data_IF_321680998472
#
_entry.id   IF_321680998472
#
_cell.length_a   1.000
_cell.length_b   1.000
_cell.length_c   1.000
_cell.angle_alpha   90.00
_cell.angle_beta   90.00
_cell.angle_gamma   90.00
#
_symmetry.space_group_name_H-M   'P 1'
#
loop_
_entity.id
_entity.type
_entity.pdbx_description
1 polymer ?
#
# COMPACT_ATOMS: atom_id res chain seq x y z
N UNK A 1 4.09 0.86 10.13
CA UNK A 1 4.05 0.75 11.53
C UNK A 1 4.87 1.92 12.39
N UNK A 2 4.46 1.98 13.53
CA UNK A 2 4.57 2.96 14.74
C UNK A 2 5.90 3.27 14.78
N UNK A 3 6.55 4.09 15.13
CA UNK A 3 8.12 4.72 15.05
C UNK A 3 8.63 3.65 16.57
N UNK A 4 8.19 4.10 17.29
CA UNK A 4 8.36 3.35 18.74
C UNK A 4 8.00 1.45 18.63
N UNK A 5 7.45 0.76 17.89
CA UNK A 5 7.61 -0.32 17.69
C UNK A 5 8.64 -1.38 17.54
N UNK A 6 8.53 -2.11 18.20
CA UNK A 6 9.81 -3.34 18.15
C UNK A 6 10.54 -3.76 16.92
N UNK A 7 9.87 -3.94 15.96
CA UNK A 7 10.21 -4.03 14.52
C UNK A 7 10.56 -2.60 13.72
N UNK A 8 10.15 -1.83 14.33
CA UNK A 8 10.33 -0.27 13.68
C UNK A 8 12.62 -0.09 13.69
N UNK A 9 13.24 -0.94 14.38
CA UNK A 9 14.48 -1.02 14.30
C UNK A 9 15.10 -1.80 13.15
N UNK A 10 14.16 -2.62 12.49
CA UNK A 10 14.48 -3.58 11.80
C UNK A 10 14.50 -2.59 10.49
N UNK A 11 15.81 -3.18 9.42
CA UNK A 11 15.68 -2.78 7.85
C UNK A 11 14.25 -2.95 7.20
N UNK A 12 14.35 -4.56 7.01
CA UNK A 12 12.94 -5.11 6.31
C UNK A 12 11.60 -5.38 7.51
N UNK A 13 10.33 -5.40 6.92
CA UNK A 13 9.04 -6.10 7.95
C UNK A 13 8.94 -7.30 6.74
N UNK A 14 8.84 -8.59 7.69
CA UNK A 14 8.43 -10.05 7.12
C UNK A 14 6.79 -9.61 7.20
N UNK A 15 6.28 -9.99 6.09
CA UNK A 15 4.68 -10.31 5.96
C UNK A 15 4.19 -11.07 6.69
N UNK A 16 4.65 -12.13 7.29
CA UNK A 16 4.53 -12.66 8.24
C UNK A 16 3.99 -12.40 9.70
N UNK A 17 4.75 -11.22 9.94
CA UNK A 17 4.19 -10.31 11.00
C UNK A 17 3.05 -9.60 11.08
N UNK A 18 2.40 -9.72 10.07
CA UNK A 18 0.87 -8.99 10.07
C UNK A 18 0.26 -10.13 10.90
N UNK A 19 0.73 -11.35 11.12
CA UNK A 19 -0.52 -12.46 11.57
C UNK A 19 -0.18 -12.70 12.85
N UNK A 20 0.72 -11.82 13.72
CA UNK A 20 1.36 -12.10 14.78
C UNK A 20 0.86 -10.86 15.98
N UNK A 21 1.32 -9.69 14.96
CA UNK A 21 1.13 -8.13 15.15
C UNK A 21 -0.18 -7.44 15.11
N UNK A 22 -0.87 -6.62 16.07
CA UNK A 22 -2.10 -5.86 15.86
C UNK A 22 -2.16 -5.45 14.37
N UNK A 23 -2.83 -5.47 13.58
CA UNK A 23 -2.60 -5.21 11.96
C UNK A 23 -4.29 -4.32 11.78
N UNK A 24 -4.25 -3.15 11.13
CA UNK A 24 -4.71 -2.21 10.32
C UNK A 24 -5.01 -2.57 9.37
N UNK A 25 -6.78 -2.89 9.21
CA UNK A 25 -6.92 -3.60 8.18
C UNK A 25 -7.23 -2.09 6.98
N UNK A 26 -7.14 -1.28 6.11
CA UNK A 26 -7.35 0.03 4.89
C UNK A 26 -8.15 -0.71 4.12
N UNK A 27 -9.19 -0.64 3.95
CA UNK A 27 -10.33 -0.28 2.69
C UNK A 27 -10.94 -2.32 2.91
N UNK A 28 -11.06 -2.75 3.84
CA UNK A 28 -11.33 -4.51 4.06
C UNK A 28 -12.31 -4.33 2.73
N UNK A 29 -12.52 -5.62 2.13
CA UNK A 29 -12.85 -6.42 0.94
C UNK A 29 -12.72 -5.61 0.08
N UNK A 30 -12.48 -4.68 -0.57
CA UNK A 30 -11.73 -4.16 -1.14
C UNK A 30 -10.31 -4.60 -1.99
N UNK A 31 -10.06 -5.28 -3.40
CA UNK A 31 -9.33 -5.39 -3.85
C UNK A 31 -8.06 -4.48 -4.08
N UNK A 32 -7.31 -4.15 -3.17
CA UNK A 32 -6.24 -3.44 -2.95
C UNK A 32 -5.07 -4.04 -2.69
N UNK A 33 -3.72 -2.97 -3.19
CA UNK A 33 -2.29 -3.74 -2.91
C UNK A 33 -1.85 -4.96 -1.55
N UNK A 34 -2.73 -3.71 -1.05
CA UNK A 34 -2.33 -4.69 0.85
C UNK A 34 -3.01 -6.13 0.82
N UNK A 35 -4.56 -6.15 0.19
CA UNK A 35 -5.45 -7.06 0.60
C UNK A 35 -4.86 -8.17 -0.78
N UNK A 36 -4.33 -8.18 -1.69
CA UNK A 36 -3.91 -8.67 -2.61
C UNK A 36 -2.62 -9.29 -2.63
N UNK A 37 -1.49 -8.42 -1.75
CA UNK A 37 -0.45 -8.86 -1.25
C UNK A 37 -0.29 -9.89 -0.46
N UNK A 38 -1.40 -9.80 0.83
CA UNK A 38 -1.84 -10.77 1.70
C UNK A 38 -2.05 -12.08 1.12
N UNK A 39 -3.18 -11.94 0.41
CA UNK A 39 -3.83 -13.31 -0.54
C UNK A 39 -2.35 -13.86 -0.95
N UNK A 40 -1.94 -13.65 -1.78
CA UNK A 40 -1.31 -14.02 -2.66
C UNK A 40 -0.02 -14.93 -1.92
N UNK A 41 0.46 -14.61 -0.61
CA UNK A 41 1.26 -15.43 0.11
C UNK A 41 0.11 -15.74 1.15
N UNK A 42 -0.85 -15.92 1.07
CA UNK A 42 -1.46 -17.17 1.81
C UNK A 42 -1.62 -16.61 3.43
N UNK A 43 -1.20 -15.10 3.81
CA UNK A 43 -1.11 -14.48 4.90
C UNK A 43 -2.10 -14.26 5.59
N UNK A 44 -2.84 -14.59 6.95
CA UNK A 44 -3.99 -14.23 7.27
C UNK A 44 -3.59 -13.11 8.39
N UNK A 45 -4.11 -11.91 8.21
CA UNK A 45 -3.67 -10.88 9.26
C UNK A 45 -4.39 -11.13 10.85
N UNK A 46 -3.55 -10.34 11.48
CA UNK A 46 -4.31 -10.57 13.20
C UNK A 46 -5.34 -8.99 13.15
N UNK A 47 -5.88 -9.10 12.16
CA UNK A 47 -7.16 -7.81 12.15
C UNK A 47 -7.70 -7.00 13.31
N UNK A 48 -7.44 -6.22 14.25
CA UNK A 48 -7.58 -6.00 15.28
C UNK A 48 -8.48 -4.43 15.16
N UNK A 49 -8.11 -3.66 13.75
CA UNK A 49 -8.57 -2.45 13.58
C UNK A 49 -8.91 -2.40 11.98
N UNK A 50 -10.39 -2.14 11.89
CA UNK A 50 -10.13 -1.84 10.26
C UNK A 50 -10.71 -0.27 10.17
N UNK A 51 -10.28 0.57 8.77
CA UNK A 51 -10.68 1.94 8.46
C UNK A 51 -10.85 1.91 6.59
N UNK A 52 -11.94 2.71 6.19
CA UNK A 52 -12.18 2.59 5.03
C UNK A 52 -11.06 4.13 4.65
N UNK A 53 -10.25 4.78 5.38
CA UNK A 53 -9.61 5.88 4.98
C UNK A 53 -8.12 5.65 5.45
N UNK A 54 -7.14 5.91 3.96
CA UNK A 54 -5.87 5.92 3.94
C UNK A 54 -5.02 6.65 5.80
N UNK A 55 -5.85 7.68 5.41
CA UNK A 55 -5.55 9.03 6.58
C UNK A 55 -5.45 8.62 8.22
N UNK A 56 -6.35 7.93 7.92
CA UNK A 56 -6.92 7.45 9.35
C UNK A 56 -6.12 6.24 9.63
N UNK A 57 -5.62 4.97 8.90
CA UNK A 57 -4.74 4.06 9.15
C UNK A 57 -3.49 4.74 9.61
N UNK A 58 -2.93 5.84 8.95
CA UNK A 58 -2.18 6.27 9.49
C UNK A 58 -1.99 6.89 10.81
N UNK A 59 -2.35 7.78 11.18
CA UNK A 59 -2.98 8.11 12.55
C UNK A 59 -3.22 6.85 13.24
N UNK A 60 -3.87 5.56 13.01
CA UNK A 60 -4.06 4.52 14.30
C UNK A 60 -2.57 4.19 14.42
N UNK A 61 -1.98 3.70 13.67
CA UNK A 61 -0.57 3.53 13.43
C UNK A 61 0.25 4.66 14.24
N UNK A 62 0.16 5.74 13.94
CA UNK A 62 1.18 6.62 14.71
C UNK A 62 0.57 6.70 16.32
N UNK A 63 -0.94 6.46 16.71
CA UNK A 63 -1.14 5.84 18.23
C UNK A 63 -0.99 4.50 18.54
N UNK A 64 0.20 3.88 17.97
CA UNK A 64 0.52 2.92 18.16
C UNK A 64 -0.34 1.27 18.29
N UNK A 65 -2.02 1.82 17.79
CA UNK A 65 -2.91 0.84 17.27
C UNK A 65 -2.07 -0.90 16.98
N UNK A 66 -1.34 -0.91 15.74
CA UNK A 66 -1.18 -1.58 15.13
C UNK A 66 -0.15 -1.42 14.01
N UNK A 67 0.55 -2.43 13.10
CA UNK A 67 0.92 -2.30 11.70
C UNK A 67 -0.29 -2.31 10.44
N UNK A 68 -0.05 -1.83 9.63
CA UNK A 68 -0.52 -1.81 7.90
C UNK A 68 0.49 -2.17 6.92
N UNK A 69 -0.05 -2.56 6.11
CA UNK A 69 0.83 -3.19 4.51
C UNK A 69 0.01 -1.98 3.79
N UNK A 70 1.10 -1.39 3.21
CA UNK A 70 0.71 -0.10 2.17
C UNK A 70 1.84 -0.29 0.53
N UNK A 71 1.32 0.06 -0.10
CA UNK A 71 2.05 0.34 -1.79
C UNK A 71 3.09 1.91 -1.26
N UNK A 72 3.78 2.37 -2.18
CA UNK A 72 4.94 2.91 -2.09
C UNK A 72 4.34 4.02 -2.71
N UNK A 73 3.41 4.27 -3.83
CA UNK A 73 2.64 5.09 -4.51
C UNK A 73 1.61 6.22 -2.99
N UNK A 74 0.81 5.20 -2.49
CA UNK A 74 -0.06 5.49 -1.50
C UNK A 74 0.95 5.92 0.03
N UNK A 75 2.19 5.54 0.19
CA UNK A 75 2.72 5.94 1.51
C UNK A 75 2.85 7.63 1.36
N UNK A 76 2.67 7.59 2.50
CA UNK A 76 2.93 9.25 3.58
C UNK A 76 4.22 8.98 3.83
N UNK A 77 5.51 9.20 3.44
CA UNK A 77 6.60 9.18 4.10
C UNK A 77 7.25 9.94 4.97
N UNK A 78 6.14 11.12 5.02
CA UNK A 78 6.84 12.00 6.49
C UNK A 78 5.79 12.15 7.64
N UNK A 79 4.81 11.22 7.30
CA UNK A 79 4.07 10.86 8.89
C UNK A 79 4.56 10.72 9.89
N UNK A 80 4.28 12.04 10.72
CA UNK A 80 4.94 11.86 12.57
C UNK A 80 4.08 10.80 12.84
N UNK A 81 5.19 9.77 13.84
CA UNK A 81 4.96 9.12 14.36
C UNK A 81 4.72 7.60 13.73
N UNK A 82 5.12 7.51 12.25
CA UNK A 82 5.39 6.19 11.52
C UNK A 82 6.28 6.18 10.88
N UNK A 83 6.79 5.07 10.72
CA UNK A 83 8.14 4.85 9.79
C UNK A 83 7.67 3.42 9.50
N UNK A 84 8.36 3.71 8.08
CA UNK A 84 7.59 3.16 6.67
C UNK A 84 9.27 1.87 6.59
N UNK A 85 9.14 0.07 6.21
CA UNK A 85 10.00 -0.65 6.25
C UNK A 85 9.70 -1.56 4.74
N UNK A 86 10.65 -1.68 4.11
CA UNK A 86 10.31 -2.75 3.03
C UNK A 86 9.96 -3.89 3.39
N UNK A 87 8.90 -4.57 2.94
CA UNK A 87 8.57 -5.59 2.59
C UNK A 87 9.22 -6.93 2.57
N UNK A 88 8.88 -7.73 2.44
CA UNK A 88 9.36 -9.09 2.51
C UNK A 88 8.57 -10.18 2.40
N UNK A 89 8.40 -10.93 1.43
CA UNK A 89 8.75 -10.67 0.34
C UNK A 89 8.70 -9.24 -0.49
N UNK A 90 9.52 -8.66 -1.38
CA UNK A 90 8.90 -7.60 -1.90
C UNK A 90 8.42 -8.29 -3.52
N UNK A 91 7.23 -7.11 -3.70
CA UNK A 91 6.54 -7.39 -4.50
C UNK A 91 6.86 -5.86 -5.51
N UNK A 92 6.12 -5.90 -6.84
CA UNK A 92 6.12 -4.90 -7.57
C UNK A 92 4.45 -4.64 -8.32
N UNK A 93 3.39 -3.66 -7.88
CA UNK A 93 2.34 -3.08 -8.35
C UNK A 93 2.42 -2.65 -9.96
N UNK A 94 2.43 -3.11 -10.54
CA UNK A 94 2.21 -2.70 -12.07
C UNK A 94 0.71 -1.71 -12.44
N UNK A 95 1.51 -0.76 -12.54
CA UNK A 95 0.06 0.23 -12.50
C UNK A 95 -0.01 0.99 -14.45
N UNK A 96 -1.04 1.24 -14.90
CA UNK A 96 -1.04 1.10 -16.16
C UNK A 96 -2.16 1.68 -16.57
N UNK A 97 -2.41 2.43 -17.60
CA UNK A 97 -3.53 3.04 -18.52
C UNK A 97 -4.14 2.04 -19.16
N UNK A 98 -5.78 1.87 -18.68
CA UNK A 98 -6.66 0.76 -19.98
C UNK A 98 -7.35 1.82 -20.63
N UNK A 99 -7.53 1.43 -22.35
CA UNK A 99 -8.44 2.05 -22.88
C UNK A 99 -8.85 1.25 -23.99
N UNK A 100 -10.05 2.19 -24.33
CA UNK A 100 -11.06 1.25 -26.04
C UNK A 100 -10.14 1.15 -26.84
N UNK A 101 -10.66 0.70 -27.86
CA UNK A 101 -10.34 0.68 -29.25
C UNK A 101 -10.14 2.06 -29.91
N UNK A 102 -11.74 2.09 -29.69
CA UNK A 102 -11.72 3.70 -30.78
C UNK A 102 -11.90 4.77 -29.29
N UNK A 103 -10.96 5.71 -29.55
CA UNK A 103 -10.60 6.85 -28.70
C UNK A 103 -11.47 8.15 -29.04
N UNK A 104 -11.77 8.69 -28.48
CA UNK A 104 -12.19 10.38 -28.33
C UNK A 104 -10.86 11.22 -29.30
N UNK A 105 -10.92 12.15 -29.90
CA UNK A 105 -9.57 12.67 -30.17
C UNK A 105 -9.28 13.69 -29.01
N UNK A 106 -9.67 13.77 -27.94
CA UNK A 106 -9.19 14.12 -26.67
C UNK A 106 -8.26 13.39 -26.27
N UNK A 107 -8.79 12.16 -25.98
CA UNK A 107 -8.17 10.64 -24.95
C UNK A 107 -7.11 10.55 -25.87
N UNK A 108 -6.79 10.30 -27.30
CA UNK A 108 -5.76 10.14 -28.29
C UNK A 108 -4.97 11.08 -28.08
N UNK A 109 -5.18 12.75 -27.72
CA UNK A 109 -4.04 13.37 -27.62
C UNK A 109 -3.28 13.31 -26.40
N UNK A 110 -3.96 12.63 -25.45
CA UNK A 110 -3.83 12.74 -24.06
C UNK A 110 -2.64 11.34 -24.21
N UNK A 111 -2.79 10.35 -24.44
CA UNK A 111 -2.64 8.70 -24.76
C UNK A 111 -0.94 9.40 -25.47
N UNK A 112 -0.88 10.21 -26.47
CA UNK A 112 0.37 10.42 -27.07
C UNK A 112 1.24 11.56 -26.56
N UNK A 113 0.47 12.63 -25.68
CA UNK A 113 1.04 13.29 -24.68
C UNK A 113 1.82 12.65 -23.39
N UNK A 114 1.31 11.17 -22.72
CA UNK A 114 1.84 10.29 -21.70
C UNK A 114 2.94 9.71 -22.48
N UNK A 115 2.81 9.41 -23.52
CA UNK A 115 4.12 8.41 -24.13
C UNK A 115 5.25 9.09 -24.56
N UNK A 116 5.16 10.47 -25.06
CA UNK A 116 6.07 11.67 -25.50
C UNK A 116 7.19 11.86 -24.16
N UNK A 117 6.38 11.87 -23.06
CA UNK A 117 6.67 12.64 -21.67
C UNK A 117 7.23 11.04 -21.25
N UNK A 118 7.27 10.07 -21.48
CA UNK A 118 7.83 9.12 -20.78
C UNK A 118 7.30 8.48 -20.04
N UNK A 119 6.08 8.52 -19.52
CA UNK A 119 5.26 8.49 -18.34
C UNK A 119 4.99 7.13 -18.20
N UNK A 120 5.15 6.46 -19.64
CA UNK A 120 4.64 4.69 -19.46
C UNK A 120 6.12 4.28 -19.96
N UNK A 121 6.86 3.35 -19.79
CA UNK A 121 7.31 2.06 -20.08
C UNK A 121 7.42 1.90 -21.81
#
# INVERSE_FOLDING_TARGET
LPEGHKLAKRKTFSAKFAETEAYIATCPGLDIGGTRYLDKHGIKPNVQFSTMDIQATYAMAAAGMGVSITNQINSLPDYEGVCHRKLVPAELIEIGLAWEKSLSPVAGKFLKFIRTEGLMP
#
